data_IF_591574675693
#
_entry.id   IF_591574675693
#
_cell.length_a   1.000
_cell.length_b   1.000
_cell.length_c   1.000
_cell.angle_alpha   90.00
_cell.angle_beta   90.00
_cell.angle_gamma   90.00
#
_symmetry.space_group_name_H-M   'P 1'
#
loop_
_entity.id
_entity.type
_entity.pdbx_description
1 polymer ?
#
# COMPACT_ATOMS: atom_id res chain seq x y z
N UNK A 1 20.86 29.65 -3.60
CA UNK A 1 20.58 29.37 -4.65
C UNK A 1 21.12 29.87 -5.72
N UNK A 2 21.84 29.04 -7.00
CA UNK A 2 22.69 29.81 -8.03
C UNK A 2 22.36 29.16 -9.53
N UNK A 3 22.30 29.96 -10.72
CA UNK A 3 21.82 29.77 -11.95
C UNK A 3 22.39 28.13 -12.19
N UNK A 4 23.41 27.68 -11.82
CA UNK A 4 24.04 26.48 -12.41
C UNK A 4 22.98 25.15 -11.61
N UNK A 5 22.47 25.18 -10.46
CA UNK A 5 21.87 24.32 -9.57
C UNK A 5 20.19 24.17 -10.55
N UNK A 6 20.02 25.48 -11.23
CA UNK A 6 18.67 25.53 -11.75
C UNK A 6 19.17 24.93 -12.95
N UNK A 7 20.22 24.91 -13.64
CA UNK A 7 20.29 24.54 -15.24
C UNK A 7 20.72 22.78 -14.86
N UNK A 8 20.79 22.33 -13.86
CA UNK A 8 21.32 20.73 -13.62
C UNK A 8 20.00 20.40 -13.39
N UNK A 9 18.89 20.52 -12.54
CA UNK A 9 17.90 20.58 -11.87
C UNK A 9 17.24 20.10 -13.44
N UNK A 10 17.08 21.36 -14.25
CA UNK A 10 16.12 21.49 -15.51
C UNK A 10 16.69 20.15 -16.20
N UNK A 11 18.00 20.17 -16.89
CA UNK A 11 18.91 19.51 -17.49
C UNK A 11 18.41 17.66 -17.75
N UNK A 12 17.81 16.89 -16.51
CA UNK A 12 17.55 15.73 -16.14
C UNK A 12 16.08 15.32 -16.65
N UNK A 13 14.78 16.37 -16.74
CA UNK A 13 13.73 16.10 -17.76
C UNK A 13 13.88 15.10 -19.09
N UNK A 14 13.90 14.05 -18.37
CA UNK A 14 13.41 12.80 -19.75
C UNK A 14 12.40 13.01 -20.57
N UNK A 15 13.30 12.75 -22.17
CA UNK A 15 12.03 13.55 -23.11
C UNK A 15 10.33 12.85 -23.14
N UNK A 16 10.29 11.75 -22.29
CA UNK A 16 9.49 11.20 -22.12
C UNK A 16 8.34 11.47 -21.44
N UNK A 17 8.69 12.87 -20.43
CA UNK A 17 7.43 13.63 -20.01
C UNK A 17 7.15 14.64 -20.32
N UNK A 18 7.76 15.03 -21.55
CA UNK A 18 7.74 16.43 -22.22
C UNK A 18 6.59 16.07 -23.00
N UNK A 19 6.57 14.99 -23.47
CA UNK A 19 5.90 14.35 -24.35
C UNK A 19 4.24 14.25 -24.10
N UNK A 20 4.23 13.73 -22.76
CA UNK A 20 2.80 13.34 -22.70
C UNK A 20 2.04 14.15 -21.89
N UNK A 21 2.77 15.89 -21.35
CA UNK A 21 2.43 16.51 -21.30
C UNK A 21 1.70 17.79 -22.32
N UNK A 22 2.63 17.24 -23.74
CA UNK A 22 2.22 18.01 -24.76
C UNK A 22 0.98 16.97 -25.57
N UNK A 23 0.54 15.64 -25.14
CA UNK A 23 -0.31 14.71 -25.97
C UNK A 23 -1.28 15.71 -25.07
N UNK A 24 -1.51 15.69 -23.94
CA UNK A 24 -2.69 16.11 -22.98
C UNK A 24 -3.80 17.26 -23.18
N UNK A 25 -3.08 17.93 -24.17
CA UNK A 25 -4.49 19.09 -24.75
C UNK A 25 -5.32 18.27 -26.07
N UNK A 26 -4.65 17.67 -26.56
CA UNK A 26 -5.27 17.25 -27.60
C UNK A 26 -6.33 16.13 -28.74
N UNK A 27 -6.55 15.62 -27.22
CA UNK A 27 -7.12 14.74 -27.48
C UNK A 27 -9.03 15.15 -26.73
N UNK A 28 -9.08 16.05 -27.83
CA UNK A 28 -10.95 16.46 -27.53
C UNK A 28 -11.05 16.15 -28.97
N UNK A 29 -11.69 15.16 -29.44
CA UNK A 29 -12.60 15.31 -30.45
C UNK A 29 -13.15 13.74 -30.74
N UNK A 30 -14.29 13.40 -30.39
CA UNK A 30 -15.65 12.56 -31.71
C UNK A 30 -15.47 11.10 -31.33
N UNK A 31 -16.10 10.62 -30.32
CA UNK A 31 -16.34 9.26 -30.29
C UNK A 31 -17.50 9.18 -31.46
N UNK A 32 -17.45 8.06 -32.37
CA UNK A 32 -17.63 7.58 -33.23
C UNK A 32 -18.27 5.80 -33.22
N UNK A 33 -19.43 5.78 -32.75
CA UNK A 33 -19.99 4.45 -31.89
C UNK A 33 -19.80 2.95 -33.97
N UNK A 34 -19.12 2.17 -33.45
CA UNK A 34 -18.98 0.97 -34.40
C UNK A 34 -18.50 -0.46 -33.53
N UNK A 35 -20.57 -0.63 -33.57
CA UNK A 35 -20.75 -1.98 -32.84
C UNK A 35 -20.10 -3.32 -34.00
N UNK A 36 -19.35 -3.82 -33.41
CA UNK A 36 -18.90 -5.50 -33.55
C UNK A 36 -19.02 -6.37 -32.54
N UNK A 37 -19.10 -7.93 -32.50
CA UNK A 37 -20.10 -8.26 -31.48
C UNK A 37 -18.95 -9.13 -30.67
N UNK A 38 -19.00 -9.00 -29.20
CA UNK A 38 -18.55 -9.31 -28.21
C UNK A 38 -18.35 -11.28 -28.47
N UNK A 39 -17.67 -11.16 -28.03
CA UNK A 39 -17.49 -12.95 -28.66
C UNK A 39 -17.38 -13.20 -26.85
N UNK A 40 -18.75 -14.31 -26.22
CA UNK A 40 -18.67 -14.75 -24.74
C UNK A 40 -17.11 -15.32 -24.25
N UNK A 41 -16.48 -14.79 -23.31
CA UNK A 41 -15.47 -15.33 -22.50
C UNK A 41 -15.46 -14.85 -21.41
N UNK A 42 -15.76 -16.12 -20.58
CA UNK A 42 -16.40 -16.08 -18.85
C UNK A 42 -16.09 -14.98 -18.07
N UNK A 43 -16.73 -13.67 -17.35
CA UNK A 43 -16.54 -13.11 -16.39
C UNK A 43 -17.68 -12.68 -15.68
N UNK A 44 -18.25 -14.18 -15.17
CA UNK A 44 -19.77 -14.37 -15.04
C UNK A 44 -19.33 -14.70 -13.37
N UNK A 45 -18.04 -15.61 -13.16
CA UNK A 45 -18.10 -15.72 -11.83
C UNK A 45 -17.39 -14.33 -10.52
N UNK A 46 -16.77 -13.49 -10.95
CA UNK A 46 -15.69 -12.73 -10.50
C UNK A 46 -17.22 -11.62 -9.68
N UNK A 47 -18.35 -11.57 -11.02
CA UNK A 47 -18.95 -10.71 -11.03
C UNK A 47 -19.96 -10.86 -9.97
N UNK A 48 -20.17 -12.59 -9.94
CA UNK A 48 -20.94 -13.10 -8.58
C UNK A 48 -21.00 -13.59 -7.18
N UNK A 49 -19.09 -13.45 -7.07
CA UNK A 49 -19.04 -13.54 -5.54
C UNK A 49 -19.26 -12.00 -4.75
N UNK A 50 -18.67 -10.58 -5.46
CA UNK A 50 -19.33 -9.45 -5.12
C UNK A 50 -20.86 -9.09 -4.66
N UNK A 51 -21.56 -9.67 -5.94
CA UNK A 51 -22.76 -10.25 -5.28
C UNK A 51 -23.36 -11.22 -4.08
N UNK A 52 -22.37 -12.45 -3.80
CA UNK A 52 -22.85 -12.83 -2.62
C UNK A 52 -22.90 -12.59 -1.68
N UNK A 53 -21.49 -11.50 -1.18
CA UNK A 53 -21.54 -11.23 -0.65
C UNK A 53 -22.39 -9.84 0.32
N UNK A 54 -22.55 -8.97 -1.45
CA UNK A 54 -23.58 -7.88 -1.05
C UNK A 54 -25.04 -8.17 -0.91
N UNK A 55 -25.70 -9.70 -0.64
CA UNK A 55 -27.13 -9.59 -0.78
C UNK A 55 -27.64 -10.02 0.38
N UNK A 56 -27.09 -9.77 1.21
CA UNK A 56 -27.87 -9.13 2.39
C UNK A 56 -28.23 -7.77 2.59
N UNK A 57 -29.17 -7.13 1.73
CA UNK A 57 -29.68 -5.72 1.87
C UNK A 57 -30.67 -5.93 3.45
N UNK A 58 -29.90 -5.54 4.53
CA UNK A 58 -30.88 -4.79 5.43
C UNK A 58 -31.27 -3.46 5.20
N UNK A 59 -32.36 -3.53 4.73
CA UNK A 59 -33.20 -2.05 5.13
C UNK A 59 -31.91 -0.65 4.40
N UNK A 60 -32.35 -0.29 3.40
CA UNK A 60 -32.13 1.23 3.38
C UNK A 60 -32.08 2.27 5.07
N UNK A 61 -30.96 2.06 5.34
CA UNK A 61 -30.88 3.22 6.60
C UNK A 61 -30.49 4.45 5.45
N UNK A 62 -30.78 4.98 5.33
CA UNK A 62 -30.50 6.62 5.02
C UNK A 62 -29.74 7.32 5.97
N UNK A 63 -28.11 7.39 6.47
CA UNK A 63 -27.94 7.47 7.30
C UNK A 63 -28.35 8.80 7.76
N UNK A 64 -28.93 8.75 8.89
CA UNK A 64 -29.59 10.13 9.17
C UNK A 64 -28.56 11.52 9.58
N UNK A 65 -28.08 12.44 8.72
CA UNK A 65 -27.10 13.35 9.34
C UNK A 65 -26.13 13.40 9.37
N UNK A 66 -25.41 13.04 7.94
CA UNK A 66 -24.07 13.65 8.03
C UNK A 66 -22.81 12.39 8.03
N UNK A 67 -23.10 11.30 8.12
CA UNK A 67 -22.76 9.97 8.42
C UNK A 67 -22.18 9.32 7.26
N UNK A 68 -22.23 9.77 5.69
CA UNK A 68 -21.94 9.74 4.61
C UNK A 68 -20.25 9.58 4.58
N UNK A 69 -20.01 8.52 4.18
CA UNK A 69 -18.59 8.26 3.62
C UNK A 69 -18.54 7.60 2.48
N UNK A 70 -17.38 8.02 1.73
CA UNK A 70 -17.35 7.80 0.17
C UNK A 70 -15.79 7.10 0.35
N UNK A 71 -15.09 6.44 -0.59
CA UNK A 71 -13.67 6.22 -0.77
C UNK A 71 -13.70 6.51 -2.35
N UNK A 72 -12.04 7.05 -2.68
CA UNK A 72 -11.96 7.42 -3.66
C UNK A 72 -10.54 6.87 -3.96
N UNK A 73 -10.14 6.40 -4.99
CA UNK A 73 -8.88 5.28 -5.55
C UNK A 73 -7.95 6.98 -6.28
N UNK A 74 -7.05 6.96 -5.40
CA UNK A 74 -5.90 8.16 -4.89
C UNK A 74 -5.41 7.74 -6.66
N UNK A 75 -4.44 8.88 -7.38
CA UNK A 75 -4.12 8.89 -8.78
C UNK A 75 -5.16 9.13 -10.21
N UNK A 76 -6.37 8.28 -9.68
CA UNK A 76 -7.67 8.70 -10.72
C UNK A 76 -8.48 10.06 -10.01
N UNK A 77 -8.75 10.10 -8.55
CA UNK A 77 -9.85 10.67 -7.75
C UNK A 77 -11.48 10.31 -8.02
N UNK A 78 -11.72 8.73 -8.78
CA UNK A 78 -12.66 8.56 -8.93
C UNK A 78 -13.24 7.68 -7.92
N UNK A 79 -14.53 7.71 -7.79
CA UNK A 79 -15.17 7.56 -6.31
C UNK A 79 -15.34 5.72 -7.10
N UNK A 80 -15.14 4.55 -6.02
CA UNK A 80 -14.85 3.37 -5.93
C UNK A 80 -16.63 2.97 -5.25
N UNK A 81 -17.27 2.17 -6.06
CA UNK A 81 -18.87 2.70 -6.05
C UNK A 81 -19.35 1.32 -5.24
N UNK A 82 -20.09 1.45 -4.86
CA UNK A 82 -20.67 -0.08 -3.70
C UNK A 82 -20.68 -1.31 -4.84
N UNK A 83 -21.04 -1.04 -6.25
CA UNK A 83 -21.49 -2.15 -7.36
C UNK A 83 -19.88 -2.76 -8.05
N UNK A 84 -19.13 -2.01 -7.50
CA UNK A 84 -17.63 -2.12 -7.79
C UNK A 84 -16.79 -1.63 -9.10
N UNK A 85 -15.55 -1.43 -9.45
CA UNK A 85 -15.17 -0.90 -10.54
C UNK A 85 -13.80 -1.01 -10.41
N UNK A 86 -13.04 -1.99 -11.83
CA UNK A 86 -12.02 -1.48 -12.22
C UNK A 86 -11.08 -0.45 -11.79
N UNK A 87 -10.00 -0.51 -10.93
CA UNK A 87 -9.07 0.12 -10.48
C UNK A 87 -7.75 0.33 -11.19
N UNK A 88 -7.65 0.95 -11.98
CA UNK A 88 -6.53 1.46 -12.93
C UNK A 88 -5.18 1.80 -12.50
N UNK A 89 -5.26 2.15 -11.14
CA UNK A 89 -3.88 2.55 -10.26
C UNK A 89 -2.79 1.71 -10.63
N UNK A 90 -3.06 0.23 -10.70
CA UNK A 90 -1.76 -0.86 -10.27
C UNK A 90 -1.95 -1.98 -11.36
N UNK A 91 -1.37 -2.71 -11.52
CA UNK A 91 -1.21 -4.15 -11.80
C UNK A 91 -0.08 -5.18 -11.24
N UNK A 92 -0.36 -5.98 -11.33
CA UNK A 92 0.69 -7.32 -10.64
C UNK A 92 0.91 -8.56 -11.99
N UNK A 93 1.50 -8.97 -12.61
CA UNK A 93 1.96 -9.67 -13.49
C UNK A 93 1.95 -11.32 -12.68
N UNK A 94 1.76 -12.14 -13.51
CA UNK A 94 2.14 -13.51 -13.47
C UNK A 94 3.54 -13.84 -12.41
N UNK A 95 4.29 -12.61 -13.23
CA UNK A 95 5.91 -13.10 -12.54
C UNK A 95 6.29 -12.16 -11.18
N UNK A 96 4.92 -11.79 -10.49
CA UNK A 96 5.31 -11.03 -9.77
C UNK A 96 5.28 -9.42 -9.54
N UNK A 97 6.06 -9.40 -10.64
CA UNK A 97 6.34 -7.81 -11.27
C UNK A 97 4.69 -7.10 -10.87
N UNK A 98 5.42 -5.81 -10.10
CA UNK A 98 4.54 -4.46 -10.08
C UNK A 98 4.57 -3.29 -10.65
N UNK A 99 3.43 -3.14 -11.54
CA UNK A 99 3.43 -1.43 -11.62
C UNK A 99 2.20 -0.69 -11.25
N UNK A 100 2.60 0.37 -10.65
CA UNK A 100 1.85 1.39 -9.29
C UNK A 100 1.32 0.93 -8.30
N UNK A 101 0.45 1.47 -7.42
CA UNK A 101 -0.41 0.97 -6.37
C UNK A 101 -1.56 0.38 -6.86
N UNK A 102 -1.82 -0.68 -6.15
CA UNK A 102 -2.93 -1.79 -6.66
C UNK A 102 -4.09 -0.97 -6.10
N UNK A 103 -4.18 -0.20 -5.02
CA UNK A 103 -5.35 -0.03 -4.54
C UNK A 103 -4.34 1.06 -3.42
N UNK A 104 -4.59 2.09 -4.06
CA UNK A 104 -4.18 3.37 -2.75
C UNK A 104 -5.84 4.57 -3.22
N UNK A 105 -5.68 4.65 -1.56
CA UNK A 105 -7.61 5.15 -1.39
C UNK A 105 -6.86 6.36 -0.48
N UNK A 106 -8.21 7.25 -0.17
CA UNK A 106 -9.08 8.36 1.14
C UNK A 106 -10.29 8.23 1.12
N UNK A 107 -10.44 8.25 1.86
CA UNK A 107 -11.76 9.11 2.78
C UNK A 107 -12.48 10.39 2.12
N UNK A 108 -13.87 10.33 1.75
CA UNK A 108 -14.23 11.71 2.10
C UNK A 108 -15.88 11.02 2.99
N UNK A 109 -15.87 11.86 3.53
CA UNK A 109 -17.35 12.38 4.64
C UNK A 109 -17.13 13.66 5.63
N UNK A 110 -18.03 13.42 6.47
CA UNK A 110 -18.22 14.80 7.29
C UNK A 110 -17.83 14.22 8.97
N UNK A 111 -17.19 15.19 9.76
CA UNK A 111 -17.61 14.66 10.85
C UNK A 111 -16.60 13.25 11.56
N UNK A 112 -15.82 13.19 10.58
CA UNK A 112 -15.00 11.45 11.23
C UNK A 112 -13.65 12.11 12.08
N UNK A 113 -14.10 11.02 13.46
CA UNK A 113 -13.06 11.63 14.15
C UNK A 113 -12.16 10.51 14.53
N UNK A 114 -12.48 9.12 13.91
CA UNK A 114 -11.41 8.30 13.70
C UNK A 114 -11.48 6.97 13.04
N UNK A 115 -11.19 6.17 12.12
CA UNK A 115 -11.11 5.05 11.38
C UNK A 115 -10.49 3.98 12.08
N UNK A 116 -10.87 3.16 12.52
CA UNK A 116 -9.58 1.55 12.61
C UNK A 116 -10.10 1.01 11.37
N UNK A 117 -8.88 0.33 10.88
CA UNK A 117 -8.64 -0.15 9.40
C UNK A 117 -8.43 -1.76 10.34
N UNK A 118 -8.72 -2.95 9.44
CA UNK A 118 -8.52 -4.29 9.70
C UNK A 118 -8.73 -4.72 8.17
N UNK A 119 -7.51 -5.54 7.75
CA UNK A 119 -7.01 -5.77 6.60
C UNK A 119 -7.25 -7.33 7.05
N UNK A 120 -7.70 -8.62 5.78
CA UNK A 120 -8.03 -9.94 6.03
C UNK A 120 -6.87 -10.28 5.81
N UNK A 121 -6.28 -10.16 4.60
CA UNK A 121 -4.98 -11.29 4.13
C UNK A 121 -4.11 -10.44 3.80
N UNK A 122 -4.00 -9.71 3.33
CA UNK A 122 -2.71 -8.62 2.63
C UNK A 122 -2.38 -7.70 4.17
N UNK A 123 -2.19 -6.53 3.55
CA UNK A 123 -1.49 -4.91 4.74
C UNK A 123 -1.82 -4.11 3.89
N UNK A 124 -1.68 -2.92 4.91
CA UNK A 124 -2.09 -1.84 4.91
C UNK A 124 -0.57 -0.90 4.99
N UNK A 125 -0.54 0.27 4.33
CA UNK A 125 0.22 1.43 4.65
C UNK A 125 -0.72 2.98 4.65
N UNK A 126 0.19 3.37 5.94
CA UNK A 126 -1.03 4.55 6.04
C UNK A 126 -0.04 5.72 5.62
N UNK A 127 -0.24 7.02 4.76
CA UNK A 127 0.68 7.90 5.41
C UNK A 127 -0.28 9.36 5.44
N UNK A 128 0.16 10.27 5.70
CA UNK A 128 -0.34 11.36 5.93
C UNK A 128 0.28 12.88 5.50
N UNK A 129 0.07 13.05 4.61
CA UNK A 129 0.61 14.20 3.58
C UNK A 129 0.77 15.45 4.44
N UNK A 130 0.06 15.55 5.31
CA UNK A 130 -0.33 16.56 6.42
C UNK A 130 0.94 16.72 7.50
N UNK A 131 1.74 15.31 7.05
CA UNK A 131 2.59 15.48 8.27
C UNK A 131 2.18 15.99 9.56
N UNK A 132 0.84 15.23 9.99
CA UNK A 132 0.46 15.78 11.61
C UNK A 132 0.04 14.97 12.36
N UNK A 133 -0.01 13.14 12.21
CA UNK A 133 -0.24 12.41 12.73
C UNK A 133 1.35 11.02 12.03
N UNK A 134 1.33 9.98 13.35
CA UNK A 134 2.62 9.07 12.98
C UNK A 134 1.88 8.13 11.69
N UNK A 135 2.82 7.96 10.92
CA UNK A 135 2.49 6.57 10.05
C UNK A 135 2.65 5.30 10.10
N UNK A 136 1.68 4.60 9.53
CA UNK A 136 2.08 2.90 9.78
C UNK A 136 1.97 2.50 8.75
N UNK A 137 3.43 1.75 8.94
CA UNK A 137 4.00 0.75 8.21
C UNK A 137 3.21 -0.24 8.03
N UNK A 138 3.07 -0.99 6.76
CA UNK A 138 2.93 -2.54 6.58
C UNK A 138 1.87 -3.20 8.00
N UNK A 139 0.69 -2.90 8.18
CA UNK A 139 0.13 -3.63 9.40
C UNK A 139 -1.45 -4.06 8.66
N UNK A 140 -1.78 -4.75 9.05
CA UNK A 140 -3.24 -5.43 9.13
C UNK A 140 -4.05 -4.57 9.84
N UNK A 141 -3.67 -3.83 11.01
CA UNK A 141 -4.73 -3.41 11.54
C UNK A 141 -3.98 -1.94 12.12
N UNK A 142 -4.64 -1.32 12.34
CA UNK A 142 -4.18 0.08 12.93
C UNK A 142 -5.68 1.24 13.01
N UNK A 143 -5.63 2.19 13.77
CA UNK A 143 -6.31 3.36 14.06
C UNK A 143 -5.90 4.48 14.09
N UNK A 144 -6.51 5.30 12.94
CA UNK A 144 -6.14 6.57 12.46
C UNK A 144 -7.20 7.64 12.95
N UNK A 145 -6.56 8.80 13.69
CA UNK A 145 -7.54 9.65 14.04
C UNK A 145 -7.61 11.00 12.84
N UNK A 146 -8.54 11.07 12.74
CA UNK A 146 -8.98 12.35 11.74
C UNK A 146 -9.16 13.25 12.11
N UNK A 147 -9.23 14.42 11.45
CA UNK A 147 -9.31 16.08 12.00
C UNK A 147 -10.45 16.49 11.83
N UNK A 148 -10.44 17.62 12.41
CA UNK A 148 -12.13 18.64 12.17
C UNK A 148 -12.20 19.34 10.81
N UNK A 149 -10.76 18.98 10.08
CA UNK A 149 -10.79 19.65 8.78
C UNK A 149 -11.22 18.56 7.87
N UNK A 150 -12.25 18.43 7.28
CA UNK A 150 -12.68 17.10 5.87
C UNK A 150 -11.85 17.65 4.51
N UNK A 151 -10.93 18.57 4.77
CA UNK A 151 -10.29 18.72 3.27
C UNK A 151 -9.33 18.47 3.29
N UNK A 152 -8.38 17.85 4.67
CA UNK A 152 -7.56 17.46 4.67
C UNK A 152 -7.65 15.54 4.29
N UNK A 153 -8.78 14.88 4.37
CA UNK A 153 -9.05 13.93 4.25
C UNK A 153 -8.63 13.12 2.91
N UNK A 154 -8.40 14.00 1.50
CA UNK A 154 -8.06 13.31 0.63
C UNK A 154 -6.12 13.54 0.49
N UNK A 155 -5.83 14.01 1.82
CA UNK A 155 -4.10 13.75 2.16
C UNK A 155 -4.08 12.67 2.84
N UNK A 156 -4.79 11.92 3.09
CA UNK A 156 -4.53 10.71 4.58
C UNK A 156 -5.12 9.54 3.43
N UNK A 157 -3.84 8.88 2.71
CA UNK A 157 -3.66 7.37 2.41
C UNK A 157 -3.75 7.06 2.53
N UNK A 158 -4.31 5.67 2.21
CA UNK A 158 -4.29 4.23 2.97
C UNK A 158 -3.64 3.57 1.50
N UNK A 159 -2.53 2.78 1.55
CA UNK A 159 -2.49 2.05 0.54
C UNK A 159 -2.26 0.36 0.62
N UNK A 160 -3.59 -0.50 0.28
CA UNK A 160 -3.06 -2.14 0.23
C UNK A 160 -1.91 -2.77 -0.63
N UNK A 161 -1.19 -3.22 0.04
CA UNK A 161 -0.18 -4.35 -0.78
C UNK A 161 -0.19 -5.42 -0.48
N UNK A 162 -0.44 -5.91 -1.62
CA UNK A 162 -0.24 -7.16 -1.66
C UNK A 162 0.50 -8.42 -1.73
N UNK A 163 1.29 -8.57 -0.68
CA UNK A 163 2.36 -8.73 -0.57
C UNK A 163 2.40 -10.52 -0.98
N UNK A 164 1.62 -11.16 -0.13
CA UNK A 164 1.08 -12.51 0.08
C UNK A 164 1.22 -13.05 -1.54
N UNK A 165 0.73 -12.01 -2.80
CA UNK A 165 0.19 -12.30 -4.07
C UNK A 165 1.24 -12.39 -4.64
N UNK A 166 2.27 -11.12 -4.55
CA UNK A 166 3.32 -10.64 -5.08
C UNK A 166 4.74 -12.04 -4.84
N UNK A 167 4.67 -12.12 -3.37
CA UNK A 167 5.85 -13.53 -2.89
C UNK A 167 5.19 -14.43 -3.51
N UNK A 168 3.86 -15.28 -3.60
CA UNK A 168 3.53 -16.43 -4.52
C UNK A 168 3.93 -16.28 -5.64
N UNK A 169 3.76 -15.26 -6.30
CA UNK A 169 4.29 -15.37 -8.09
C UNK A 169 5.51 -15.35 -8.11
N UNK A 170 6.53 -14.58 -7.01
CA UNK A 170 7.62 -14.01 -7.44
C UNK A 170 8.93 -15.65 -6.93
N UNK A 171 8.01 -15.84 -6.03
CA UNK A 171 8.95 -17.31 -5.24
C UNK A 171 8.94 -18.59 -6.02
N UNK A 172 7.49 -18.91 -6.55
CA UNK A 172 7.41 -20.06 -7.13
C UNK A 172 6.96 -20.07 -8.51
N UNK A 173 7.57 -20.47 -9.31
CA UNK A 173 8.23 -20.99 -10.90
C UNK A 173 7.03 -20.92 -11.43
N UNK A 174 5.94 -21.89 -10.80
CA UNK A 174 4.91 -22.68 -11.59
C UNK A 174 3.38 -21.99 -11.24
N UNK A 175 3.85 -20.55 -10.22
CA UNK A 175 2.46 -19.90 -9.78
C UNK A 175 2.65 -19.21 -11.36
N UNK A 176 0.96 -18.74 -11.07
CA UNK A 176 0.73 -17.69 -12.03
C UNK A 176 -0.33 -17.05 -11.44
N UNK A 177 -1.12 -16.16 -12.11
CA UNK A 177 -2.51 -15.27 -11.78
C UNK A 177 -3.52 -16.11 -11.33
N UNK A 178 -3.49 -16.97 -12.59
CA UNK A 178 -4.66 -17.81 -13.11
C UNK A 178 -4.38 -19.29 -12.19
N UNK A 179 -3.51 -19.42 -11.70
CA UNK A 179 -3.30 -20.56 -10.21
C UNK A 179 -3.47 -20.06 -9.54
N UNK A 180 -3.52 -18.82 -8.54
CA UNK A 180 -3.54 -18.80 -6.94
C UNK A 180 -5.24 -19.19 -6.72
N UNK A 181 -5.03 -19.93 -5.63
CA UNK A 181 -6.33 -19.87 -4.95
C UNK A 181 -6.89 -18.57 -4.82
N UNK A 182 -8.29 -18.64 -4.63
CA UNK A 182 -9.87 -17.67 -4.50
C UNK A 182 -9.30 -16.93 -3.54
N UNK A 183 -8.86 -17.23 -2.12
CA UNK A 183 -8.96 -17.19 -1.23
C UNK A 183 -7.68 -15.77 -1.03
N UNK A 184 -6.29 -16.35 -2.22
CA UNK A 184 -5.06 -15.03 -2.51
C UNK A 184 -5.77 -13.71 -3.04
N UNK A 185 -7.07 -14.03 -4.09
CA UNK A 185 -7.08 -13.64 -5.13
C UNK A 185 -8.19 -12.70 -4.30
N UNK A 186 -8.67 -12.57 -3.30
CA UNK A 186 -9.92 -12.27 -2.74
C UNK A 186 -9.13 -11.39 -0.96
N UNK A 187 -9.40 -9.96 -0.97
CA UNK A 187 -9.39 -9.64 0.28
C UNK A 187 -10.05 -8.66 0.50
N UNK A 188 -10.38 -8.53 2.31
CA UNK A 188 -11.15 -7.35 2.61
C UNK A 188 -10.34 -6.18 3.36
N UNK A 189 -10.72 -4.81 3.42
CA UNK A 189 -10.79 -4.06 3.96
C UNK A 189 -11.63 -3.86 4.99
N UNK A 190 -11.86 -3.70 5.99
CA UNK A 190 -13.17 -3.73 7.04
C UNK A 190 -12.38 -2.10 7.49
N UNK A 191 -13.34 -1.07 8.03
CA UNK A 191 -13.32 0.43 8.48
C UNK A 191 -14.00 0.56 9.50
N UNK A 192 -13.86 0.50 10.93
CA UNK A 192 -14.86 0.79 11.65
C UNK A 192 -14.81 2.54 11.83
N UNK A 193 -15.54 3.38 11.64
CA UNK A 193 -15.70 4.58 11.28
C UNK A 193 -16.28 5.24 12.97
N UNK A 194 -15.32 6.01 13.20
CA UNK A 194 -16.44 6.84 14.94
C UNK A 194 -16.57 8.23 13.98
N UNK A 195 -17.52 8.45 14.49
CA UNK A 195 -17.67 10.20 13.76
C UNK A 195 -18.40 11.24 15.10
N UNK A 196 -18.42 12.43 15.19
CA UNK A 196 -18.08 13.47 16.48
C UNK A 196 -19.01 13.11 17.34
N UNK A 197 -20.44 12.53 17.10
CA UNK A 197 -21.49 12.08 17.23
C UNK A 197 -21.69 11.23 18.29
N UNK A 198 -20.13 10.71 18.58
CA UNK A 198 -20.02 9.19 19.15
C UNK A 198 -21.09 8.08 18.49
N UNK A 199 -21.36 8.04 17.00
CA UNK A 199 -21.94 6.95 16.52
C UNK A 199 -20.71 6.72 15.46
N UNK A 200 -21.35 5.23 14.97
CA UNK A 200 -20.05 4.51 14.58
C UNK A 200 -20.86 4.05 12.96
N UNK A 201 -20.13 3.73 12.29
CA UNK A 201 -20.43 3.45 10.70
C UNK A 201 -19.34 1.83 10.59
N UNK A 202 -19.84 1.15 10.09
CA UNK A 202 -19.13 -0.28 9.48
C UNK A 202 -18.83 -0.58 7.97
N UNK A 203 -17.66 0.32 7.29
CA UNK A 203 -17.40 -0.35 5.80
C UNK A 203 -16.71 -0.99 5.41
N UNK A 204 -16.58 -1.52 4.15
CA UNK A 204 -15.32 -2.23 3.41
C UNK A 204 -15.28 -2.12 2.26
N UNK A 205 -13.98 -2.11 2.37
CA UNK A 205 -13.68 -2.02 0.75
C UNK A 205 -13.19 -3.77 0.35
N UNK A 206 -14.13 -4.17 -0.52
CA UNK A 206 -13.42 -5.68 -1.17
C UNK A 206 -12.29 -5.57 -2.40
N UNK A 207 -11.53 -6.31 -2.35
CA UNK A 207 -10.83 -6.43 -3.27
C UNK A 207 -10.67 -7.31 -4.14
N UNK A 208 -10.33 -7.43 -5.35
CA UNK A 208 -10.54 -9.30 -6.42
C UNK A 208 -9.39 -8.58 -7.20
N UNK A 209 -8.63 -9.41 -7.71
CA UNK A 209 -7.32 -9.74 -8.30
C UNK A 209 -8.07 -10.54 -9.51
N UNK A 210 -7.93 -9.66 -10.83
CA UNK A 210 -8.28 -10.66 -12.26
C UNK A 210 -7.50 -11.13 -12.76
N UNK A 211 -7.88 -12.01 -13.70
CA UNK A 211 -6.97 -12.68 -14.39
C UNK A 211 -5.87 -12.27 -15.53
N UNK A 212 -6.23 -10.72 -16.16
CA UNK A 212 -5.14 -10.20 -16.60
C UNK A 212 -4.42 -9.16 -15.88
N UNK A 213 -4.28 -9.44 -14.51
CA UNK A 213 -3.27 -8.86 -13.49
C UNK A 213 -4.08 -7.10 -12.97
N UNK A 214 -5.32 -7.49 -13.39
CA UNK A 214 -5.77 -6.13 -13.10
C UNK A 214 -6.73 -6.03 -11.22
N UNK A 215 -7.32 -4.86 -10.82
CA UNK A 215 -7.61 -5.08 -9.67
C UNK A 215 -8.99 -4.48 -9.45
N UNK A 216 -10.22 -5.13 -8.98
CA UNK A 216 -11.30 -4.50 -8.93
C UNK A 216 -11.21 -4.76 -7.57
N UNK A 217 -12.01 -3.15 -7.13
CA UNK A 217 -12.54 -3.02 -5.89
C UNK A 217 -14.07 -2.63 -5.54
N UNK A 218 -14.88 -2.54 -4.54
CA UNK A 218 -16.53 -2.13 -4.46
C UNK A 218 -16.17 -1.38 -2.93
N UNK A 219 -16.65 -0.55 -2.59
CA UNK A 219 -16.43 -0.20 -1.14
C UNK A 219 -18.27 0.26 -0.50
N UNK A 220 -18.61 -0.54 0.18
CA UNK A 220 -20.00 -0.78 0.58
C UNK A 220 -20.21 -0.76 2.12
N UNK A 221 -21.76 -0.71 2.69
CA UNK A 221 -21.66 -1.26 4.33
C UNK A 221 -21.10 -2.37 4.38
N UNK A 222 -20.81 -3.09 5.48
CA UNK A 222 -20.36 -4.12 5.90
C UNK A 222 -20.88 -4.58 7.32
N UNK A 223 -20.95 -5.81 7.83
CA UNK A 223 -21.43 -6.36 8.76
C UNK A 223 -20.62 -7.22 9.18
N UNK A 224 -19.90 -6.99 10.29
CA UNK A 224 -18.63 -7.69 11.46
C UNK A 224 -19.32 -8.98 11.33
N UNK A 225 -18.94 -10.50 11.00
CA UNK A 225 -19.68 -11.52 11.54
C UNK A 225 -18.79 -12.06 12.31
N UNK A 226 -18.89 -13.15 13.24
CA UNK A 226 -18.36 -13.70 13.62
C UNK A 226 -16.86 -14.24 13.25
N UNK A 227 -16.94 -15.10 12.07
CA UNK A 227 -15.79 -15.34 11.38
C UNK A 227 -14.65 -14.55 11.23
N UNK A 228 -15.12 -12.92 11.01
CA UNK A 228 -13.80 -12.21 10.62
C UNK A 228 -13.47 -11.50 12.14
N UNK A 229 -12.23 -12.94 12.43
CA UNK A 229 -11.47 -12.63 13.27
C UNK A 229 -10.69 -11.86 13.14
N UNK A 230 -9.99 -11.35 12.55
CA UNK A 230 -8.85 -10.44 11.84
C UNK A 230 -9.08 -8.59 12.03
N UNK A 231 -10.62 -8.41 12.57
CA UNK A 231 -11.01 -6.91 13.21
C UNK A 231 -10.65 -7.31 14.36
N UNK A 232 -10.02 -8.46 15.10
CA UNK A 232 -10.03 -8.02 16.40
C UNK A 232 -8.80 -8.18 16.97
N UNK A 233 -7.66 -8.48 15.64
CA UNK A 233 -6.31 -8.55 16.08
C UNK A 233 -6.09 -7.00 16.60
N UNK A 234 -5.16 -6.74 17.33
CA UNK A 234 -4.54 -5.40 17.75
C UNK A 234 -4.12 -4.55 17.01
N UNK A 235 -3.83 -3.03 17.33
CA UNK A 235 -3.15 -2.45 16.26
C UNK A 235 -1.69 -2.36 16.67
N UNK A 236 -1.62 -2.33 15.31
CA UNK A 236 0.38 -2.29 15.22
C UNK A 236 0.95 -0.79 15.63
N UNK A 237 1.85 -0.54 16.31
CA UNK A 237 2.33 0.72 16.41
C UNK A 237 2.64 1.26 15.28
N UNK A 238 3.03 2.72 15.78
CA UNK A 238 3.28 3.48 14.63
C UNK A 238 4.06 3.77 14.15
N UNK A 239 5.22 4.15 13.17
CA UNK A 239 6.26 4.09 12.93
C UNK A 239 6.42 5.45 13.44
N UNK A 240 7.41 5.99 14.26
CA UNK A 240 7.70 6.85 15.02
C UNK A 240 8.39 8.19 14.03
N UNK A 241 7.19 9.27 13.79
CA UNK A 241 8.57 10.00 12.95
C UNK A 241 9.48 11.09 13.23
N UNK A 242 10.44 10.87 13.25
CA UNK A 242 11.94 10.81 13.29
C UNK A 242 12.09 12.13 14.29
N UNK A 243 12.47 12.39 15.50
CA UNK A 243 12.84 13.78 15.55
C UNK A 243 13.72 14.42 15.00
N UNK A 244 13.63 15.69 14.98
CA UNK A 244 15.61 16.08 14.02
C UNK A 244 16.22 15.71 14.68
N UNK A 245 17.15 15.48 14.13
CA UNK A 245 18.42 15.20 14.67
C UNK A 245 19.14 16.61 15.03
N UNK A 246 19.62 16.84 16.54
CA UNK A 246 20.08 18.26 16.28
C UNK A 246 21.47 18.41 15.41
N UNK A 247 21.70 19.36 14.86
CA UNK A 247 22.90 19.59 14.16
C UNK A 247 23.94 19.97 14.85
N UNK A 248 24.68 18.95 14.74
CA UNK A 248 26.39 18.91 15.20
C UNK A 248 26.84 20.13 14.74
N UNK A 249 26.76 21.42 15.75
CA UNK A 249 27.63 22.36 15.75
C UNK A 249 29.44 22.15 16.69
N UNK A 250 29.96 22.31 16.32
CA UNK A 250 31.32 21.44 16.62
C UNK A 250 31.53 22.12 17.36
N UNK A 251 32.94 21.78 18.19
CA UNK A 251 33.53 21.85 19.57
C UNK A 251 33.28 21.54 21.06
N UNK A 252 33.37 20.39 22.07
CA UNK A 252 33.78 20.72 23.04
C UNK A 252 34.18 19.17 23.61
N UNK A 253 35.53 19.00 24.01
CA UNK A 253 35.98 17.82 24.75
C UNK A 253 35.08 17.50 26.03
N UNK A 254 34.51 16.54 26.15
CA UNK A 254 34.93 15.78 27.77
C UNK A 254 34.66 14.43 27.17
N UNK A 255 34.75 13.61 27.62
CA UNK A 255 35.47 12.03 27.94
C UNK A 255 34.33 11.52 28.89
N UNK A 256 33.03 11.09 28.59
CA UNK A 256 33.33 9.65 29.33
C UNK A 256 31.72 8.85 28.84
N UNK A 257 31.86 7.84 28.57
CA UNK A 257 30.74 6.95 28.18
C UNK A 257 29.97 6.82 27.30
N UNK A 258 30.53 6.70 26.06
CA UNK A 258 30.27 6.38 24.83
C UNK A 258 31.20 4.97 24.04
N UNK A 259 30.51 3.66 24.82
CA UNK A 259 31.05 2.43 24.34
C UNK A 259 30.47 1.28 24.09
N UNK A 260 29.39 1.14 24.78
CA UNK A 260 28.15 0.05 24.67
C UNK A 260 26.96 -0.06 23.79
N UNK A 261 26.59 1.11 23.21
CA UNK A 261 25.11 1.01 22.55
C UNK A 261 25.61 1.15 20.79
N UNK A 262 26.59 1.49 20.35
CA UNK A 262 27.46 1.38 18.85
C UNK A 262 27.76 0.08 18.60
N UNK A 263 28.02 -1.21 19.22
CA UNK A 263 28.85 -2.44 18.87
C UNK A 263 27.13 -3.23 18.89
N UNK A 264 26.54 -3.20 19.59
CA UNK A 264 24.97 -3.91 19.45
C UNK A 264 24.17 -3.33 18.06
N UNK A 265 24.29 -2.31 17.07
CA UNK A 265 23.54 -2.08 15.88
C UNK A 265 24.22 -2.40 15.00
N UNK A 266 25.61 -2.62 15.17
CA UNK A 266 26.03 -2.91 13.84
C UNK A 266 26.11 -4.51 13.66
N UNK A 267 25.95 -5.21 14.88
CA UNK A 267 26.01 -6.48 15.07
C UNK A 267 24.02 -7.28 14.49
N UNK A 268 23.32 -6.34 14.81
CA UNK A 268 22.01 -6.18 14.42
C UNK A 268 21.88 -5.99 12.46
N UNK A 269 23.30 -4.91 12.50
CA UNK A 269 22.80 -5.01 10.84
C UNK A 269 23.07 -6.07 10.11
N UNK A 270 24.51 -6.58 10.48
CA UNK A 270 25.00 -7.75 10.08
C UNK A 270 24.18 -8.67 10.17
N UNK A 271 23.38 -9.06 10.75
CA UNK A 271 22.17 -10.18 11.36
C UNK A 271 21.06 -10.17 10.54
N UNK A 272 20.54 -9.00 10.16
CA UNK A 272 19.71 -8.36 9.42
C UNK A 272 19.86 -8.77 8.19
N UNK A 273 21.29 -8.31 7.50
CA UNK A 273 21.89 -8.50 5.98
C UNK A 273 22.11 -9.56 5.45
N UNK A 274 22.21 -10.17 6.55
CA UNK A 274 22.46 -12.06 6.43
C UNK A 274 21.27 -12.45 5.91
N UNK A 275 20.09 -12.14 7.06
CA UNK A 275 18.98 -13.13 6.41
C UNK A 275 18.49 -12.69 5.39
N UNK A 276 18.51 -10.94 4.93
CA UNK A 276 18.35 -10.52 3.45
C UNK A 276 18.80 -10.82 2.53
N UNK A 277 19.74 -11.36 2.50
CA UNK A 277 20.57 -12.16 1.16
C UNK A 277 20.54 -13.35 1.31
N UNK A 278 19.93 -14.22 2.71
CA UNK A 278 19.82 -15.40 3.01
C UNK A 278 18.01 -15.78 2.31
N UNK A 279 17.33 -14.83 1.73
CA UNK A 279 15.78 -14.43 1.22
C UNK A 279 16.16 -14.33 -0.30
N UNK A 280 16.71 -13.52 -0.64
CA UNK A 280 17.54 -13.55 -2.10
C UNK A 280 17.97 -14.71 -2.77
N UNK A 281 18.50 -15.68 -2.06
CA UNK A 281 19.08 -16.99 -2.39
C UNK A 281 17.50 -18.28 -2.53
N UNK A 282 16.96 -17.62 -2.34
CA UNK A 282 15.34 -18.65 -2.15
C UNK A 282 14.65 -17.53 -3.98
N UNK A 283 14.77 -16.92 -4.33
CA UNK A 283 14.00 -16.00 -5.39
C UNK A 283 14.81 -16.12 -6.50
N UNK A 284 14.08 -15.56 -7.69
CA UNK A 284 14.38 -15.68 -8.95
C UNK A 284 15.38 -14.40 -9.43
N UNK A 285 15.51 -13.37 -8.46
CA UNK A 285 16.41 -12.32 -7.87
C UNK A 285 17.75 -12.45 -7.71
N UNK A 286 18.41 -11.87 -8.67
CA UNK A 286 20.12 -11.65 -8.47
C UNK A 286 20.47 -10.54 -7.53
N UNK A 287 20.88 -10.30 -6.63
CA UNK A 287 21.49 -9.12 -5.44
C UNK A 287 23.07 -8.29 -6.79
N UNK A 288 22.72 -6.93 -6.71
CA UNK A 288 23.64 -6.33 -7.34
C UNK A 288 24.20 -5.72 -6.08
N UNK A 289 23.09 -5.02 -5.27
CA UNK A 289 24.03 -3.85 -4.44
C UNK A 289 22.82 -3.84 -3.01
N UNK A 290 22.67 -4.31 -1.96
CA UNK A 290 22.08 -3.88 -1.02
C UNK A 290 22.96 -2.82 0.14
N UNK A 291 21.75 -2.08 0.61
CA UNK A 291 22.03 -0.62 0.88
C UNK A 291 21.04 -0.25 2.44
N UNK A 292 21.57 -0.16 3.29
CA UNK A 292 20.25 0.24 4.70
C UNK A 292 19.87 1.68 4.29
N UNK A 293 18.63 1.57 4.63
CA UNK A 293 17.82 2.31 3.92
C UNK A 293 17.19 3.04 5.65
N UNK A 294 16.48 2.44 6.44
CA UNK A 294 16.13 2.47 7.89
C UNK A 294 16.53 1.55 8.49
N UNK A 295 16.57 1.98 9.80
CA UNK A 295 17.15 1.26 11.15
C UNK A 295 16.58 1.30 12.31
N UNK A 296 15.71 0.75 13.32
CA UNK A 296 15.59 0.60 14.42
C UNK A 296 16.18 -0.28 15.37
N UNK A 297 15.60 -0.72 16.27
CA UNK A 297 16.10 -1.39 17.00
C UNK A 297 15.33 -2.37 16.93
N UNK A 298 14.45 -2.40 16.61
CA UNK A 298 13.64 -4.01 15.98
C UNK A 298 12.93 -3.97 14.68
N UNK A 299 13.34 -2.99 13.66
CA UNK A 299 13.27 -3.31 12.31
C UNK A 299 14.25 -2.63 11.53
N UNK A 300 14.27 -3.25 10.41
CA UNK A 300 15.72 -2.62 9.57
C UNK A 300 15.09 -2.90 8.06
N UNK A 301 15.20 -1.93 7.22
CA UNK A 301 15.15 -1.98 6.17
C UNK A 301 16.20 -1.34 5.15
N UNK A 302 16.31 -2.87 3.79
CA UNK A 302 17.29 -2.36 2.97
C UNK A 302 16.73 -1.76 1.32
N UNK A 303 17.65 -1.06 0.78
CA UNK A 303 17.17 -0.68 -0.16
C UNK A 303 18.24 -1.84 -0.90
N UNK A 304 17.96 -2.29 -2.17
CA UNK A 304 18.42 -3.94 -3.23
C UNK A 304 18.13 -3.73 -4.50
N UNK A 305 19.43 -3.14 -5.18
CA UNK A 305 18.93 -3.51 -6.52
C UNK A 305 19.19 -4.72 -7.01
N UNK A 306 18.53 -5.70 -7.80
CA UNK A 306 18.30 -6.83 -8.26
C UNK A 306 18.17 -6.76 -9.74
N UNK A 307 18.70 -8.22 -10.22
CA UNK A 307 18.58 -8.23 -11.75
C UNK A 307 17.39 -9.98 -11.43
N UNK A 308 16.58 -9.70 -12.91
CA UNK A 308 16.13 -10.88 -12.74
C UNK A 308 16.15 -11.51 -14.41
N UNK A 309 16.64 -12.95 -14.82
CA UNK A 309 17.02 -13.21 -16.20
C UNK A 309 18.06 -12.20 -16.72
N UNK A 310 18.78 -11.54 -15.66
CA UNK A 310 20.26 -10.47 -16.74
C UNK A 310 19.10 -8.77 -16.73
N UNK A 311 18.13 -8.83 -16.60
CA UNK A 311 17.37 -8.08 -16.93
C UNK A 311 17.42 -6.95 -15.50
N UNK A 312 17.55 -5.53 -15.62
CA UNK A 312 18.17 -4.67 -14.10
C UNK A 312 16.37 -4.41 -14.10
N UNK A 313 16.22 -4.80 -12.52
CA UNK A 313 15.13 -4.47 -12.20
C UNK A 313 14.46 -2.74 -11.48
N UNK A 314 14.03 -1.92 -11.98
CA UNK A 314 13.98 -0.53 -11.63
C UNK A 314 12.39 -0.20 -11.33
N UNK A 315 11.94 0.50 -10.41
CA UNK A 315 13.43 0.82 -9.31
C UNK A 315 13.33 0.21 -8.53
N UNK A 316 14.75 0.49 -7.64
CA UNK A 316 15.86 -0.48 -6.62
C UNK A 316 14.21 -1.09 -5.76
N UNK A 317 14.34 -3.00 -5.09
CA UNK A 317 13.57 -2.76 -4.40
C UNK A 317 13.74 -2.65 -2.68
N UNK A 318 12.61 -2.48 -2.05
CA UNK A 318 13.12 -2.79 -0.86
C UNK A 318 12.33 -3.73 0.39
N UNK A 319 13.32 -3.85 1.20
CA UNK A 319 13.14 -5.53 2.05
C UNK A 319 13.33 -5.04 2.97
N UNK A 320 12.19 -5.63 4.21
CA UNK A 320 11.96 -5.12 5.46
C UNK A 320 11.83 -6.18 6.57
N UNK A 321 12.80 -5.90 7.39
CA UNK A 321 12.78 -6.90 8.08
C UNK A 321 12.40 -6.66 9.88
N UNK A 322 11.80 -7.38 10.35
CA UNK A 322 11.60 -7.27 12.36
C UNK A 322 12.45 -8.60 13.08
N UNK A 323 12.88 -7.74 14.06
CA UNK A 323 13.07 -8.73 14.73
C UNK A 323 12.17 -9.44 15.99
N UNK A 324 11.90 -10.38 15.69
CA UNK A 324 10.96 -11.65 16.11
C UNK A 324 11.55 -12.64 16.84
N UNK A 325 11.24 -12.61 18.35
CA UNK A 325 11.89 -13.48 19.24
C UNK A 325 13.36 -13.44 19.43
N UNK A 326 13.66 -12.32 18.73
CA UNK A 326 15.11 -12.74 18.95
C UNK A 326 15.96 -12.84 18.11
N UNK A 327 14.87 -13.13 16.71
CA UNK A 327 15.61 -13.88 15.29
C UNK A 327 15.34 -12.58 14.19
N UNK A 328 15.94 -12.15 13.51
CA UNK A 328 15.61 -11.28 12.71
C UNK A 328 14.88 -11.91 11.18
N UNK A 329 13.17 -11.69 11.10
CA UNK A 329 12.41 -12.05 10.16
C UNK A 329 12.26 -11.39 8.92
N UNK A 330 11.77 -12.06 7.40
CA UNK A 330 11.84 -10.82 6.23
C UNK A 330 10.22 -11.03 6.67
N UNK A 331 9.56 -9.43 6.94
CA UNK A 331 8.28 -9.39 6.84
C UNK A 331 7.33 -8.68 5.35
N UNK A 332 8.57 -7.76 4.53
CA UNK A 332 7.83 -7.74 2.97
C UNK A 332 9.33 -7.59 2.35
N UNK A 333 9.05 -7.72 0.64
CA UNK A 333 10.07 -7.07 0.06
C UNK A 333 8.88 -6.78 -1.20
N UNK A 334 9.18 -5.46 -1.97
CA UNK A 334 8.50 -5.17 -2.53
C UNK A 334 9.24 -3.49 -3.76
N UNK A 335 8.90 -3.07 -3.81
CA UNK A 335 8.96 -1.72 -4.46
C UNK A 335 8.54 -0.54 -3.46
#
# INVERSE_FOLDING_TARGET
>A
MTRREISDGVGNISSRHILEAADYKTASQKIRFFKRPVGRTTAAAVLALCLIAGLITGTLLDSPGGMAVTAYAYGTGEEIPEAGAVIRTGTISDSGEMAGHPLMFYLSGKNIVSVRYSCKNEQLEFMDWTEKRDEYGLAQNFTISYGEEDDEYASLLIDWVPNTIIRELTDHSDSSISSLPEEMRNDVIVMEITFGNEKTAVKAIQVSLLDDGTFFASFSDYQIRETDAFVKRPDSAPLSASTPSPETDGNTLAEDTESSMSVDMEGALVSAKATAEAYYKKTVFQVISMEAVDQTVDQISFSVRVTKDGVLQDPDRTIWLQLINGSWEVVNEGY
#
